data_IF_876035156979
#
_entry.id   IF_876035156979
#
_cell.length_a   1.000
_cell.length_b   1.000
_cell.length_c   1.000
_cell.angle_alpha   90.00
_cell.angle_beta   90.00
_cell.angle_gamma   90.00
#
_symmetry.space_group_name_H-M   'P 1'
#
loop_
_entity.id
_entity.type
_entity.pdbx_description
1 polymer ?
#
# COMPACT_ATOMS: atom_id res chain seq x y z
N UNK A 1 -50.82 21.86 33.35
CA UNK A 1 -48.80 22.22 33.40
C UNK A 1 -48.36 21.01 32.87
N UNK A 2 -49.04 19.72 32.49
CA UNK A 2 -47.84 18.27 32.10
C UNK A 2 -48.16 18.38 30.63
N UNK A 3 -48.88 19.00 29.82
CA UNK A 3 -49.12 19.32 28.12
C UNK A 3 -47.88 20.07 28.12
N UNK A 4 -47.38 21.01 28.14
CA UNK A 4 -46.26 22.07 27.71
C UNK A 4 -44.65 21.20 28.10
N UNK A 5 -44.75 20.52 28.82
CA UNK A 5 -43.50 20.04 29.07
C UNK A 5 -43.33 18.68 28.05
N UNK A 6 -44.18 18.19 27.70
CA UNK A 6 -44.28 17.10 26.24
C UNK A 6 -44.32 17.87 25.14
N UNK A 7 -44.72 18.66 25.21
CA UNK A 7 -44.29 19.91 23.77
C UNK A 7 -43.17 19.97 23.40
N UNK A 8 -42.62 20.74 24.38
CA UNK A 8 -41.34 20.89 24.41
C UNK A 8 -40.05 19.89 24.00
N UNK A 9 -40.34 18.64 24.63
CA UNK A 9 -39.71 17.23 24.41
C UNK A 9 -39.82 16.91 23.11
N UNK A 10 -40.78 16.93 22.46
CA UNK A 10 -41.53 16.46 20.81
C UNK A 10 -40.43 17.70 19.92
N UNK A 11 -40.50 18.99 20.29
CA UNK A 11 -39.87 20.21 19.16
C UNK A 11 -38.53 19.60 19.75
N UNK A 12 -37.85 19.91 20.99
CA UNK A 12 -36.32 19.08 21.18
C UNK A 12 -35.55 18.12 20.08
N UNK A 13 -36.75 17.25 20.10
CA UNK A 13 -36.56 15.50 19.87
C UNK A 13 -35.96 16.28 17.78
N UNK A 14 -37.04 16.94 17.92
CA UNK A 14 -37.53 17.15 16.10
C UNK A 14 -36.48 18.30 15.75
N UNK A 15 -35.94 18.98 16.35
CA UNK A 15 -34.74 19.84 16.25
C UNK A 15 -33.68 19.01 16.10
N UNK A 16 -33.14 18.12 17.34
CA UNK A 16 -31.78 17.53 17.17
C UNK A 16 -31.71 16.44 16.19
N UNK A 17 -33.27 15.98 15.67
CA UNK A 17 -32.90 15.17 14.77
C UNK A 17 -32.84 15.63 13.38
N UNK A 18 -33.29 17.19 13.19
CA UNK A 18 -33.58 17.83 11.79
C UNK A 18 -31.79 18.34 11.83
N UNK A 19 -30.78 18.90 12.89
CA UNK A 19 -29.83 19.21 12.90
C UNK A 19 -28.37 17.70 12.56
N UNK A 20 -29.04 16.62 12.82
CA UNK A 20 -28.43 15.74 12.74
C UNK A 20 -28.16 15.23 11.50
N UNK A 21 -29.33 15.57 10.54
CA UNK A 21 -29.63 15.07 9.38
C UNK A 21 -28.93 16.36 7.92
N UNK A 22 -28.92 17.57 8.82
CA UNK A 22 -27.72 19.00 8.21
C UNK A 22 -26.11 18.39 8.55
N UNK A 23 -25.79 17.60 9.14
CA UNK A 23 -24.41 17.13 9.45
C UNK A 23 -23.67 16.02 8.26
N UNK A 24 -22.49 16.48 8.02
CA UNK A 24 -21.67 15.34 6.68
C UNK A 24 -21.59 14.47 7.08
N UNK A 25 -22.31 13.39 6.39
CA UNK A 25 -22.00 12.02 6.89
C UNK A 25 -20.71 11.80 6.29
N UNK A 26 -19.96 10.82 7.01
CA UNK A 26 -18.80 9.98 6.85
C UNK A 26 -18.96 9.44 5.55
N UNK A 27 -17.95 9.98 4.74
CA UNK A 27 -18.07 9.17 3.35
C UNK A 27 -17.04 8.05 3.68
N UNK A 28 -17.50 6.73 3.75
CA UNK A 28 -16.85 5.30 3.97
C UNK A 28 -15.56 5.54 2.75
N UNK A 29 -14.24 5.54 3.66
CA UNK A 29 -13.05 5.35 2.71
C UNK A 29 -13.24 4.69 1.44
N UNK A 30 -12.67 4.57 0.20
CA UNK A 30 -13.06 4.07 -0.82
C UNK A 30 -12.24 2.49 -0.23
N UNK A 31 -13.24 1.11 -0.02
CA UNK A 31 -12.58 0.05 0.18
C UNK A 31 -11.77 -0.41 -0.80
N UNK A 32 -11.35 0.06 -1.71
CA UNK A 32 -10.07 0.07 -2.77
C UNK A 32 -8.85 0.10 -1.95
N UNK A 33 -8.30 -0.71 -1.52
CA UNK A 33 -7.00 -0.71 -0.91
C UNK A 33 -6.45 -0.23 -2.16
N UNK A 34 -5.53 0.49 -3.01
CA UNK A 34 -4.85 0.99 -3.85
C UNK A 34 -3.28 0.40 -3.19
N UNK A 35 -2.35 -0.51 -4.43
CA UNK A 35 -1.32 -1.32 -4.25
C UNK A 35 -0.51 -0.23 -4.94
N UNK A 36 0.68 -0.25 -4.55
CA UNK A 36 1.92 1.12 -4.92
C UNK A 36 3.22 -0.03 -4.85
N UNK A 37 3.67 -0.38 -6.08
CA UNK A 37 5.31 -0.93 -6.08
C UNK A 37 6.14 0.24 -6.64
N UNK A 38 7.25 -0.13 -5.41
CA UNK A 38 8.03 0.91 -5.85
C UNK A 38 9.29 -0.51 -6.30
N UNK A 39 10.25 -0.40 -7.65
CA UNK A 39 10.55 -1.05 -8.39
C UNK A 39 12.45 -0.73 -7.88
N UNK A 40 13.23 -1.19 -7.45
CA UNK A 40 14.39 -0.16 -6.99
C UNK A 40 15.56 -1.47 -7.92
N UNK A 41 16.08 -0.67 -9.04
CA UNK A 41 17.30 -1.79 -9.75
C UNK A 41 18.77 -2.08 -8.93
N UNK A 42 19.20 -3.14 -8.88
CA UNK A 42 20.37 -3.59 -8.17
C UNK A 42 20.46 -3.73 -6.95
N UNK A 43 19.39 -3.48 -6.41
CA UNK A 43 19.22 -3.08 -4.54
C UNK A 43 19.67 -4.87 -4.27
N UNK A 44 20.81 -4.36 -3.32
CA UNK A 44 20.91 -5.94 -2.98
C UNK A 44 20.83 -6.11 -1.41
N UNK A 45 20.41 -7.46 -1.06
CA UNK A 45 19.33 -7.83 0.32
C UNK A 45 20.42 -7.11 1.70
N UNK A 46 21.38 -6.54 1.58
CA UNK A 46 22.27 -6.54 2.55
C UNK A 46 22.03 -4.44 2.86
N UNK A 47 21.83 -3.54 1.97
CA UNK A 47 21.45 -2.61 1.79
C UNK A 47 19.90 -1.88 2.79
N UNK A 48 19.49 -3.16 3.31
CA UNK A 48 18.03 -2.66 4.05
C UNK A 48 18.66 -3.31 5.87
N UNK A 49 19.96 -3.46 5.66
CA UNK A 49 20.52 -3.28 7.74
C UNK A 49 20.37 -2.21 8.17
N UNK A 50 20.30 -2.32 9.39
CA UNK A 50 20.24 -1.49 10.44
C UNK A 50 21.01 0.29 10.07
N UNK A 51 22.42 -0.15 9.76
CA UNK A 51 23.02 0.83 9.49
C UNK A 51 23.10 1.58 8.31
N UNK A 52 22.54 0.95 7.09
CA UNK A 52 22.16 1.74 6.24
C UNK A 52 21.24 2.44 6.18
N UNK A 53 19.94 1.99 6.64
CA UNK A 53 19.22 2.42 7.30
C UNK A 53 18.98 3.68 7.81
N UNK A 54 19.87 4.22 8.26
CA UNK A 54 20.35 5.25 9.00
C UNK A 54 19.80 6.46 8.45
N UNK A 55 20.58 6.59 7.08
CA UNK A 55 20.15 7.79 6.26
C UNK A 55 18.82 7.70 5.35
N UNK A 56 17.81 6.98 5.43
CA UNK A 56 17.12 6.42 5.13
C UNK A 56 15.40 6.58 6.10
N UNK A 57 15.22 7.55 6.71
CA UNK A 57 14.37 7.30 7.41
C UNK A 57 12.62 6.82 7.42
N UNK A 58 12.40 6.85 6.18
CA UNK A 58 11.31 6.54 5.69
C UNK A 58 11.52 5.08 5.30
N UNK A 59 12.27 4.79 4.69
CA UNK A 59 12.63 3.31 4.54
C UNK A 59 12.61 2.50 6.01
N UNK A 60 12.61 3.11 6.83
CA UNK A 60 13.51 2.30 8.18
C UNK A 60 11.69 2.17 9.08
N UNK A 61 11.30 3.49 8.66
CA UNK A 61 9.65 3.09 9.21
C UNK A 61 8.66 1.99 8.60
N UNK A 62 9.03 1.74 6.85
CA UNK A 62 8.63 1.01 6.24
C UNK A 62 8.94 -0.61 6.37
N UNK A 63 10.27 -0.52 6.76
CA UNK A 63 10.56 -2.19 7.39
C UNK A 63 10.16 -2.14 9.01
N UNK A 64 9.89 -1.40 9.79
CA UNK A 64 9.83 -1.61 11.22
C UNK A 64 8.27 -1.71 11.50
N UNK A 65 7.34 -1.01 10.43
CA UNK A 65 5.73 -1.39 10.67
C UNK A 65 4.95 -2.15 9.35
N UNK A 66 6.29 -2.45 8.01
CA UNK A 66 5.42 -3.75 7.66
C UNK A 66 6.45 -4.63 7.69
N UNK A 67 6.07 -5.68 6.30
CA UNK A 67 7.22 -7.39 6.03
C UNK A 67 8.24 -7.31 5.75
N UNK A 68 9.38 -7.68 6.04
CA UNK A 68 10.53 -7.86 5.64
C UNK A 68 11.08 -9.16 5.56
N UNK A 69 11.93 -9.73 4.39
CA UNK A 69 12.55 -10.81 3.94
C UNK A 69 14.09 -10.63 3.85
N UNK A 70 14.72 -11.41 4.52
CA UNK A 70 16.17 -11.82 4.33
C UNK A 70 16.63 -11.57 3.46
N UNK A 71 16.21 -12.42 2.30
CA UNK A 71 16.78 -11.84 0.54
C UNK A 71 15.59 -12.14 -0.02
N UNK A 72 15.79 -11.76 -1.11
CA UNK A 72 14.82 -12.36 -2.06
C UNK A 72 16.03 -13.32 -3.83
N UNK A 73 15.40 -14.43 -4.18
CA UNK A 73 15.90 -15.38 -5.06
C UNK A 73 15.35 -14.56 -6.17
N UNK A 74 17.07 -14.20 -7.21
CA UNK A 74 16.32 -13.26 -8.78
C UNK A 74 16.31 -14.62 -9.34
N UNK A 75 15.67 -14.39 -10.72
CA UNK A 75 15.90 -15.25 -11.79
C UNK A 75 17.31 -15.04 -12.33
N UNK A 76 17.50 -16.61 -13.05
CA UNK A 76 18.87 -16.39 -13.54
C UNK A 76 18.98 -16.81 -15.30
N UNK A 77 19.01 -15.43 -16.01
CA UNK A 77 20.35 -14.85 -15.67
C UNK A 77 20.03 -13.24 -15.13
N UNK A 78 20.47 -13.05 -13.55
CA UNK A 78 20.58 -12.07 -12.78
C UNK A 78 20.09 -10.44 -13.61
N UNK A 79 19.54 -10.56 -14.73
CA UNK A 79 19.56 -8.99 -14.98
C UNK A 79 17.88 -8.35 -14.93
N UNK A 80 18.16 -7.09 -15.16
CA UNK A 80 17.04 -5.70 -14.84
C UNK A 80 15.52 -6.40 -15.23
N UNK A 81 15.38 -6.84 -16.61
CA UNK A 81 14.47 -6.77 -17.62
C UNK A 81 13.59 -8.13 -17.55
N UNK A 82 14.76 -9.67 -17.18
CA UNK A 82 13.84 -11.07 -17.28
C UNK A 82 13.58 -10.26 -15.40
N UNK A 83 13.91 -10.02 -14.58
CA UNK A 83 13.76 -9.91 -13.22
C UNK A 83 12.36 -9.22 -12.86
N UNK A 84 11.87 -7.98 -13.77
CA UNK A 84 10.94 -7.50 -13.83
C UNK A 84 9.63 -8.09 -14.27
N UNK A 85 9.74 -9.24 -15.66
CA UNK A 85 9.28 -9.59 -16.47
C UNK A 85 7.99 -10.65 -15.13
N UNK A 86 9.53 -11.62 -14.73
CA UNK A 86 8.58 -12.67 -14.15
C UNK A 86 8.17 -12.21 -12.74
N UNK A 87 8.74 -11.19 -12.30
CA UNK A 87 7.78 -10.55 -10.58
C UNK A 87 6.48 -9.57 -11.01
N UNK A 88 6.24 -9.31 -12.36
CA UNK A 88 4.76 -8.90 -12.97
C UNK A 88 4.34 -9.60 -13.43
N UNK A 89 4.48 -11.10 -13.92
CA UNK A 89 3.68 -11.70 -15.05
C UNK A 89 3.59 -13.32 -14.18
N UNK A 90 4.58 -13.71 -13.14
CA UNK A 90 4.91 -14.84 -12.23
C UNK A 90 5.08 -16.02 -13.79
N UNK A 91 5.82 -15.47 -14.90
CA UNK A 91 6.22 -16.54 -15.56
C UNK A 91 7.80 -16.24 -16.13
N UNK A 92 8.42 -17.46 -15.70
CA UNK A 92 9.94 -17.21 -16.26
C UNK A 92 10.57 -17.71 -17.30
N UNK A 93 9.45 -18.09 -17.65
CA UNK A 93 9.94 -18.86 -19.62
C UNK A 93 10.66 -17.78 -20.57
N UNK A 94 10.13 -16.20 -20.33
CA UNK A 94 11.38 -15.29 -20.56
C UNK A 94 12.73 -15.61 -20.47
N UNK A 95 13.48 -16.19 -19.33
CA UNK A 95 15.04 -16.10 -19.27
C UNK A 95 15.46 -17.26 -19.76
N UNK A 96 14.30 -18.18 -20.49
CA UNK A 96 15.64 -19.42 -21.43
C UNK A 96 15.68 -18.43 -22.61
N UNK A 97 14.77 -17.63 -22.95
CA UNK A 97 14.60 -16.99 -24.65
C UNK A 97 15.91 -16.54 -24.89
N UNK A 98 16.06 -15.00 -23.54
CA UNK A 98 16.89 -14.43 -23.59
C UNK A 98 18.64 -15.08 -23.38
N UNK A 99 18.94 -16.39 -22.78
CA UNK A 99 20.30 -16.61 -22.52
C UNK A 99 20.28 -17.66 -24.31
N UNK A 100 19.28 -17.60 -25.11
CA UNK A 100 19.51 -17.98 -26.47
C UNK A 100 20.02 -16.54 -27.73
N UNK A 101 19.89 -15.69 -26.85
CA UNK A 101 20.33 -14.63 -27.61
C UNK A 101 20.63 -13.24 -26.48
N UNK A 102 21.99 -13.58 -27.13
CA UNK A 102 23.20 -12.27 -26.75
C UNK A 102 22.80 -11.04 -27.38
N UNK A 103 21.35 -10.90 -27.09
CA UNK A 103 21.12 -9.83 -27.94
C UNK A 103 21.76 -8.06 -27.40
N UNK A 104 23.12 -8.19 -28.06
CA UNK A 104 23.81 -6.51 -27.98
C UNK A 104 22.79 -5.49 -27.62
N UNK A 105 22.64 -4.98 -26.59
CA UNK A 105 22.76 -3.32 -26.64
C UNK A 105 22.67 -3.07 -24.60
#
# INVERSE_FOLDING_TARGET
ARGSAVALTLLAALLAAALTALLPRPVAPSAHRKLLVFLLDGFRFDYIDDRELEGLPGFRDIVNMGVKVDYMTPDFPSLSYPNYYTLMTGDDSYTACWESREMLL
#
